data_IF_831594647358
#
_entry.id   IF_831594647358
#
_cell.length_a   1.000
_cell.length_b   1.000
_cell.length_c   1.000
_cell.angle_alpha   90.00
_cell.angle_beta   90.00
_cell.angle_gamma   90.00
#
_symmetry.space_group_name_H-M   'P 1'
#
loop_
_entity.id
_entity.type
_entity.pdbx_description
1 polymer ?
#
# COMPACT_ATOMS: atom_id res chain seq x y z
N UNK A 1 7.11 16.46 -0.07
CA UNK A 1 8.56 15.92 -0.34
C UNK A 1 8.79 16.19 -1.59
N UNK A 2 10.01 16.54 -1.96
CA UNK A 2 10.57 17.50 -3.17
C UNK A 2 11.45 15.89 -3.96
N UNK A 3 11.31 15.65 -4.74
CA UNK A 3 11.39 14.41 -5.81
C UNK A 3 12.28 15.25 -7.32
N UNK A 4 12.73 14.67 -7.89
CA UNK A 4 12.79 14.75 -9.47
C UNK A 4 12.04 13.49 -9.96
N UNK A 5 11.02 14.09 -10.81
CA UNK A 5 9.59 13.16 -11.46
C UNK A 5 10.13 13.32 -12.83
N UNK A 6 9.91 11.70 -13.61
CA UNK A 6 10.21 11.63 -15.03
C UNK A 6 9.58 12.47 -15.85
N UNK A 7 8.09 12.79 -15.52
CA UNK A 7 7.91 13.70 -16.17
C UNK A 7 8.20 15.26 -16.54
N UNK A 8 8.99 15.40 -15.43
CA UNK A 8 10.19 16.71 -15.84
C UNK A 8 11.07 16.27 -16.41
N UNK A 9 11.59 15.41 -16.07
CA UNK A 9 12.69 14.78 -17.32
C UNK A 9 12.49 15.08 -18.68
N UNK A 10 11.47 14.26 -18.80
CA UNK A 10 10.92 14.02 -20.34
C UNK A 10 11.16 15.57 -21.08
N UNK A 11 9.87 16.63 -20.22
CA UNK A 11 9.83 18.06 -20.49
C UNK A 11 11.00 18.76 -20.83
N UNK A 12 12.00 18.26 -20.19
CA UNK A 12 13.51 18.83 -20.60
C UNK A 12 13.86 18.43 -21.21
N UNK A 13 13.51 17.66 -21.88
CA UNK A 13 14.26 16.48 -23.22
C UNK A 13 15.55 16.23 -23.45
N UNK A 14 15.47 15.80 -21.99
CA UNK A 14 16.73 15.22 -21.40
C UNK A 14 16.37 13.40 -21.91
N UNK A 15 15.33 13.05 -22.10
CA UNK A 15 15.16 11.60 -22.00
C UNK A 15 15.63 10.84 -23.61
N UNK A 16 15.46 11.94 -24.31
CA UNK A 16 15.34 11.84 -26.15
C UNK A 16 16.83 10.86 -26.50
N UNK A 17 16.79 9.89 -26.95
CA UNK A 17 18.03 9.29 -27.15
C UNK A 17 18.65 8.58 -25.69
N UNK A 18 18.47 8.65 -24.36
CA UNK A 18 18.96 8.06 -23.71
C UNK A 18 18.38 6.88 -23.00
N UNK A 19 19.77 5.82 -22.41
CA UNK A 19 18.91 4.70 -21.61
C UNK A 19 18.58 4.97 -20.84
N UNK A 20 17.05 4.54 -20.12
CA UNK A 20 15.98 4.77 -19.33
C UNK A 20 15.75 3.22 -18.55
N UNK A 21 16.27 3.44 -17.38
CA UNK A 21 16.15 1.92 -16.60
C UNK A 21 14.78 1.89 -15.75
N UNK A 22 13.61 1.49 -15.93
CA UNK A 22 12.40 1.42 -15.35
C UNK A 22 12.26 -0.08 -14.17
N UNK A 23 12.34 0.59 -12.49
CA UNK A 23 12.01 -0.59 -11.83
C UNK A 23 10.07 -0.32 -11.81
N UNK A 24 9.80 -1.48 -12.40
CA UNK A 24 8.41 -1.37 -12.20
C UNK A 24 7.86 -2.61 -10.71
N UNK A 25 7.13 -2.57 -10.53
CA UNK A 25 6.58 -3.76 -9.91
C UNK A 25 5.33 -4.38 -10.33
N UNK A 26 5.85 -5.40 -11.33
CA UNK A 26 5.21 -6.75 -12.22
C UNK A 26 4.78 -8.10 -11.65
N UNK A 27 5.12 -7.94 -10.25
CA UNK A 27 5.26 -9.01 -9.54
C UNK A 27 3.26 -9.49 -9.12
N UNK A 28 3.18 -10.06 -10.47
CA UNK A 28 1.75 -10.73 -10.75
C UNK A 28 1.35 -11.83 -10.08
N UNK A 29 0.22 -11.98 -9.90
CA UNK A 29 0.13 -13.75 -9.35
C UNK A 29 -0.19 -14.84 -10.57
N UNK A 30 -0.04 -15.76 -10.89
CA UNK A 30 0.07 -16.81 -11.49
C UNK A 30 -0.35 -18.23 -11.17
N UNK A 31 -0.93 -18.65 -11.74
CA UNK A 31 -1.59 -20.27 -11.51
C UNK A 31 -0.52 -21.56 -11.24
N UNK A 32 -0.60 -22.58 -11.17
CA UNK A 32 0.31 -23.72 -11.25
C UNK A 32 1.09 -23.91 -12.49
N UNK A 33 0.27 -23.46 -14.13
CA UNK A 33 0.83 -23.84 -15.02
C UNK A 33 1.79 -22.24 -15.25
N UNK A 34 2.00 -21.27 -14.54
CA UNK A 34 2.52 -19.88 -14.96
C UNK A 34 1.77 -18.83 -15.59
N UNK A 35 0.37 -19.36 -15.67
CA UNK A 35 -0.15 -18.48 -16.29
C UNK A 35 -0.82 -16.97 -15.58
N UNK A 36 -0.86 -15.80 -16.42
CA UNK A 36 -0.97 -14.84 -14.94
C UNK A 36 -2.54 -14.68 -15.05
N UNK A 37 -3.18 -14.88 -13.98
CA UNK A 37 -4.17 -14.88 -13.19
C UNK A 37 -5.00 -13.25 -13.23
N UNK A 38 -4.22 -12.08 -12.87
CA UNK A 38 -4.42 -11.26 -13.09
C UNK A 38 -3.03 -10.18 -13.38
N UNK A 39 -3.36 -9.11 -13.94
CA UNK A 39 -2.47 -8.18 -14.96
C UNK A 39 -2.53 -6.72 -14.59
N UNK A 40 -3.42 -5.95 -13.24
CA UNK A 40 -3.47 -4.84 -12.97
C UNK A 40 -2.16 -4.43 -12.37
N UNK A 41 -0.97 -4.92 -12.17
CA UNK A 41 -0.01 -4.20 -11.95
C UNK A 41 1.26 -4.01 -13.31
N UNK A 42 0.71 -4.75 -14.33
CA UNK A 42 1.58 -4.77 -15.68
C UNK A 42 0.39 -3.44 -15.78
N UNK A 43 -0.46 -3.63 -16.08
CA UNK A 43 -1.43 -2.18 -16.97
C UNK A 43 -0.73 -1.21 -16.29
N UNK A 44 -1.02 -0.95 -15.04
CA UNK A 44 -0.59 0.47 -14.14
C UNK A 44 0.85 0.65 -14.99
N UNK A 45 1.93 -0.28 -14.94
CA UNK A 45 3.10 -0.22 -15.47
C UNK A 45 3.08 0.65 -16.88
N UNK A 46 2.37 0.51 -18.08
CA UNK A 46 1.87 0.58 -18.75
C UNK A 46 2.56 2.38 -19.22
N UNK A 47 1.39 3.10 -18.54
CA UNK A 47 1.88 4.45 -18.77
C UNK A 47 3.50 5.05 -18.58
N UNK A 48 4.02 4.55 -17.57
CA UNK A 48 5.98 4.75 -17.44
C UNK A 48 6.29 4.46 -18.75
N UNK A 49 5.83 3.28 -18.96
CA UNK A 49 7.12 2.82 -20.38
C UNK A 49 6.77 3.95 -21.29
N UNK A 50 5.48 4.13 -22.02
CA UNK A 50 4.80 4.46 -22.91
C UNK A 50 5.40 6.22 -22.84
N UNK A 51 5.74 6.67 -21.70
CA UNK A 51 6.12 7.93 -21.57
C UNK A 51 7.93 7.87 -22.22
N UNK A 52 8.32 6.61 -22.07
CA UNK A 52 9.82 6.96 -22.05
C UNK A 52 9.93 6.63 -23.17
N UNK A 53 9.23 5.51 -24.02
CA UNK A 53 9.04 5.51 -25.51
C UNK A 53 8.83 6.64 -26.40
N UNK A 54 7.85 6.87 -26.16
CA UNK A 54 7.34 8.54 -26.81
C UNK A 54 8.70 9.59 -26.54
N UNK A 55 9.25 9.41 -25.65
CA UNK A 55 10.40 10.76 -25.42
C UNK A 55 11.56 9.84 -26.43
N UNK A 56 11.47 8.83 -26.98
CA UNK A 56 12.55 8.44 -28.11
C UNK A 56 13.41 7.82 -27.46
N UNK A 57 13.16 7.30 -25.90
CA UNK A 57 14.50 6.68 -24.87
C UNK A 57 14.87 5.33 -25.25
N UNK A 58 15.86 4.53 -24.58
CA UNK A 58 16.10 3.14 -24.98
C UNK A 58 15.90 2.39 -23.73
N UNK A 59 14.52 1.70 -23.35
CA UNK A 59 13.85 1.35 -22.65
C UNK A 59 14.42 0.16 -22.03
N UNK A 60 14.69 0.36 -20.66
CA UNK A 60 15.35 -1.36 -19.94
C UNK A 60 14.12 -0.98 -18.89
N UNK A 61 13.33 -2.15 -18.77
CA UNK A 61 12.52 -2.65 -17.31
C UNK A 61 12.71 -3.90 -16.91
N UNK A 62 12.83 -4.26 -15.76
CA UNK A 62 12.77 -5.06 -14.62
C UNK A 62 11.60 -4.88 -13.41
N UNK A 63 11.64 -6.01 -13.39
CA UNK A 63 10.62 -6.29 -11.95
C UNK A 63 11.48 -7.82 -10.99
N UNK A 64 10.84 -7.87 -9.74
CA UNK A 64 10.81 -9.05 -9.17
C UNK A 64 9.59 -9.42 -9.58
N UNK A 65 9.55 -10.81 -9.57
CA UNK A 65 8.61 -12.16 -9.39
C UNK A 65 8.99 -13.14 -8.35
N UNK A 66 7.67 -13.48 -7.37
CA UNK A 66 7.66 -13.88 -6.35
C UNK A 66 8.84 -13.93 -5.54
N UNK A 67 9.49 -14.95 -4.86
CA UNK A 67 10.51 -14.94 -3.82
C UNK A 67 11.68 -16.05 -4.35
N UNK A 68 12.23 -15.73 -5.37
CA UNK A 68 13.37 -16.79 -5.92
C UNK A 68 14.52 -16.54 -5.32
N UNK A 69 15.41 -17.53 -4.67
CA UNK A 69 16.51 -17.83 -4.14
C UNK A 69 17.61 -17.49 -4.85
N UNK A 70 18.18 -15.96 -4.64
CA UNK A 70 19.67 -15.58 -5.03
C UNK A 70 20.65 -16.46 -5.75
N UNK A 71 20.50 -16.29 -6.98
CA UNK A 71 21.62 -17.29 -7.33
C UNK A 71 21.04 -18.94 -7.83
N UNK A 72 20.11 -19.12 -8.22
CA UNK A 72 19.42 -20.30 -8.61
C UNK A 72 18.26 -20.21 -8.61
N UNK A 73 18.09 -19.64 -10.39
CA UNK A 73 17.57 -18.72 -11.06
C UNK A 73 16.19 -20.66 -11.46
N UNK A 74 15.02 -20.03 -11.23
CA UNK A 74 14.27 -21.54 -11.62
C UNK A 74 13.39 -21.38 -12.80
N UNK A 75 13.19 -21.81 -13.55
CA UNK A 75 11.93 -21.42 -15.19
C UNK A 75 10.99 -20.27 -14.33
N UNK A 76 10.29 -21.17 -13.34
CA UNK A 76 9.29 -20.27 -12.75
C UNK A 76 9.19 -18.92 -12.04
N UNK A 77 10.69 -18.49 -12.21
CA UNK A 77 11.13 -16.67 -11.69
C UNK A 77 11.35 -16.11 -12.93
N UNK A 78 11.15 -16.49 -13.99
CA UNK A 78 11.13 -15.97 -15.12
C UNK A 78 9.80 -14.79 -15.35
N UNK A 79 10.70 -14.05 -15.64
CA UNK A 79 9.75 -12.72 -16.06
C UNK A 79 8.80 -13.17 -17.52
N UNK A 80 9.24 -13.93 -18.73
CA UNK A 80 8.90 -14.32 -19.72
C UNK A 80 7.60 -14.37 -20.24
N UNK A 81 6.13 -14.34 -19.30
CA UNK A 81 5.20 -14.31 -19.42
C UNK A 81 4.58 -12.84 -19.01
N UNK A 82 5.15 -12.36 -18.18
CA UNK A 82 4.97 -10.42 -17.91
C UNK A 82 5.13 -9.87 -19.26
N UNK A 83 6.93 -10.10 -19.77
CA UNK A 83 7.23 -9.68 -20.68
C UNK A 83 5.79 -9.90 -22.49
N UNK A 84 5.66 -10.95 -22.29
CA UNK A 84 4.60 -11.38 -23.52
C UNK A 84 3.24 -10.80 -23.16
N UNK A 85 2.73 -10.60 -21.85
CA UNK A 85 1.25 -9.28 -21.80
C UNK A 85 2.25 -8.09 -22.33
N UNK A 86 2.91 -7.78 -21.54
CA UNK A 86 3.50 -6.52 -21.96
C UNK A 86 3.51 -5.73 -23.46
N UNK A 87 4.33 -6.48 -23.96
CA UNK A 87 4.29 -6.73 -25.23
C UNK A 87 2.68 -6.50 -26.14
N UNK A 88 2.01 -7.16 -25.59
CA UNK A 88 -0.04 -7.46 -25.88
C UNK A 88 -0.25 -6.11 -25.74
N UNK A 89 -0.36 -5.32 -24.23
CA UNK A 89 -0.77 -3.96 -24.19
C UNK A 89 0.02 -2.58 -24.76
N UNK A 90 1.81 -2.92 -24.97
CA UNK A 90 1.78 -2.09 -25.25
C UNK A 90 1.98 -1.66 -27.53
N UNK A 91 1.32 -3.32 -27.79
CA UNK A 91 1.38 -3.46 -29.21
C UNK A 91 2.35 -3.89 -29.52
N UNK A 92 3.89 -4.43 -29.48
CA UNK A 92 5.36 -4.37 -29.65
C UNK A 92 6.16 -5.44 -29.53
N UNK A 93 7.03 -6.16 -29.40
CA UNK A 93 7.92 -7.20 -28.98
C UNK A 93 8.14 -6.30 -27.86
N UNK A 94 8.35 -7.21 -26.43
CA UNK A 94 8.50 -6.89 -25.30
C UNK A 94 10.31 -7.94 -25.47
N UNK A 95 11.55 -7.62 -25.91
CA UNK A 95 12.36 -9.57 -25.57
C UNK A 95 12.69 -8.97 -24.16
N UNK A 96 12.86 -10.47 -23.68
CA UNK A 96 13.32 -10.61 -22.30
C UNK A 96 14.80 -10.57 -22.54
N UNK A 97 15.66 -10.40 -21.62
CA UNK A 97 17.23 -10.53 -21.34
C UNK A 97 17.55 -11.14 -19.85
N UNK A 98 17.87 -12.31 -20.19
CA UNK A 98 18.18 -13.10 -19.68
C UNK A 98 19.46 -12.81 -18.30
N UNK A 99 20.75 -12.50 -19.31
CA UNK A 99 21.98 -11.88 -18.71
C UNK A 99 22.37 -10.23 -18.93
N UNK A 100 21.61 -9.61 -17.83
CA UNK A 100 22.02 -8.32 -18.11
C UNK A 100 22.60 -7.32 -17.57
N UNK A 101 22.86 -8.27 -16.23
CA UNK A 101 23.96 -7.30 -15.31
C UNK A 101 25.22 -6.35 -16.03
N UNK A 102 25.97 -7.08 -16.75
CA UNK A 102 27.41 -7.29 -17.24
C UNK A 102 27.26 -6.36 -18.50
N UNK A 103 26.06 -6.16 -19.01
CA UNK A 103 25.45 -5.19 -20.18
C UNK A 103 24.37 -5.21 -21.16
N UNK A 104 23.52 -4.60 -21.64
CA UNK A 104 22.26 -4.65 -22.56
C UNK A 104 22.68 -4.10 -23.50
N UNK A 105 22.47 -3.68 -24.96
CA UNK A 105 22.25 -3.32 -26.00
C UNK A 105 20.79 -3.07 -26.04
N UNK A 106 20.46 -1.80 -26.14
CA UNK A 106 18.99 -1.22 -26.47
C UNK A 106 18.60 -0.34 -27.62
N UNK A 107 18.47 0.06 -28.62
CA UNK A 107 18.24 0.92 -29.80
C UNK A 107 17.00 2.34 -28.43
N UNK A 108 17.45 3.34 -29.08
CA UNK A 108 16.44 4.39 -29.02
C UNK A 108 14.84 4.36 -29.80
N UNK A 109 14.03 4.42 -28.64
CA UNK A 109 12.45 3.83 -29.02
C UNK A 109 12.69 2.26 -28.66
N UNK A 110 13.13 1.38 -28.91
CA UNK A 110 12.95 0.17 -28.39
C UNK A 110 12.77 -0.31 -26.59
N UNK A 111 12.11 -1.32 -26.69
CA UNK A 111 12.33 -1.80 -25.49
C UNK A 111 12.78 -2.90 -24.95
N UNK A 112 13.42 -3.44 -23.80
CA UNK A 112 13.53 -5.02 -23.16
C UNK A 112 13.32 -4.86 -22.20
N UNK A 113 12.61 -6.18 -21.84
CA UNK A 113 12.60 -6.60 -20.65
C UNK A 113 14.07 -7.59 -20.13
N UNK A 114 14.10 -6.97 -18.53
CA UNK A 114 15.35 -7.25 -18.22
C UNK A 114 14.89 -9.00 -17.02
N UNK A 115 15.51 -9.88 -16.73
CA UNK A 115 14.87 -10.67 -16.31
C UNK A 115 14.98 -10.48 -14.79
N UNK A 116 14.08 -11.37 -14.22
CA UNK A 116 13.91 -11.29 -12.73
C UNK A 116 14.85 -10.75 -11.92
N UNK A 117 15.26 -9.24 -11.50
CA UNK A 117 15.80 -8.74 -10.44
C UNK A 117 16.28 -9.48 -9.39
N UNK A 118 15.43 -9.97 -8.57
CA UNK A 118 15.90 -10.72 -7.37
C UNK A 118 16.71 -12.43 -7.15
N UNK A 119 16.68 -12.73 -8.55
CA UNK A 119 17.66 -13.66 -8.68
C UNK A 119 19.23 -13.37 -8.68
N UNK A 120 19.27 -12.51 -8.88
CA UNK A 120 20.92 -11.88 -8.49
C UNK A 120 21.62 -11.67 -7.12
N UNK A 121 22.61 -12.63 -6.87
CA UNK A 121 23.32 -12.04 -5.57
C UNK A 121 24.08 -10.61 -5.46
N UNK A 122 22.86 -10.33 -4.16
CA UNK A 122 23.51 -8.85 -3.44
C UNK A 122 22.37 -7.67 -3.90
N UNK A 123 21.33 -8.20 -4.91
CA UNK A 123 20.35 -7.68 -4.58
C UNK A 123 19.73 -7.20 -3.34
N UNK A 124 19.06 -8.03 -2.71
CA UNK A 124 18.51 -8.52 -1.53
C UNK A 124 19.53 -7.37 -0.75
N UNK A 125 20.38 -7.39 -0.34
CA UNK A 125 21.85 -6.56 0.69
C UNK A 125 22.00 -5.11 -0.09
N UNK A 126 21.34 -5.05 -1.14
CA UNK A 126 22.08 -3.97 -1.66
C UNK A 126 23.28 -3.50 -1.59
N UNK A 127 24.06 -4.49 -2.50
CA UNK A 127 25.43 -4.79 -2.43
C UNK A 127 25.68 -3.31 -3.43
N UNK A 128 26.81 -2.94 -2.71
CA UNK A 128 27.44 -1.76 -4.19
C UNK A 128 28.01 -2.00 -5.05
N UNK A 129 28.63 -3.13 -5.35
CA UNK A 129 29.61 -3.31 -6.46
C UNK A 129 28.47 -3.81 -7.56
N UNK A 130 27.20 -4.56 -6.94
CA UNK A 130 25.56 -4.84 -8.00
C UNK A 130 25.17 -3.49 -8.36
N UNK A 131 25.27 -2.42 -7.52
CA UNK A 131 24.42 -1.47 -7.53
C UNK A 131 24.98 -0.43 -8.56
N UNK A 132 26.73 0.16 -8.74
CA UNK A 132 27.52 -0.12 -9.39
C UNK A 132 27.44 -0.14 -10.64
N UNK A 133 27.15 -1.65 -11.15
CA UNK A 133 26.89 -2.47 -12.76
C UNK A 133 25.20 -1.98 -13.16
N UNK A 134 24.35 -1.71 -12.45
CA UNK A 134 22.87 -1.69 -12.47
C UNK A 134 23.18 -0.17 -12.88
N UNK A 135 23.58 0.97 -12.20
CA UNK A 135 23.75 1.99 -12.63
C UNK A 135 24.30 2.40 -13.54
N UNK A 136 25.60 1.82 -14.11
CA UNK A 136 25.90 1.75 -15.69
C UNK A 136 25.26 1.61 -16.59
N UNK A 137 24.13 0.79 -17.00
CA UNK A 137 23.13 0.56 -17.62
C UNK A 137 22.46 1.96 -17.97
N UNK A 138 22.42 2.50 -17.41
CA UNK A 138 21.26 3.72 -17.77
C UNK A 138 22.10 4.78 -17.70
N UNK A 139 21.05 6.06 -18.00
CA UNK A 139 21.14 7.50 -17.95
C UNK A 139 20.71 8.14 -16.80
N UNK A 140 19.51 7.49 -16.69
CA UNK A 140 17.70 7.73 -15.94
C UNK A 140 17.58 6.42 -15.84
N UNK A 141 17.54 6.66 -14.18
CA UNK A 141 17.00 5.68 -13.28
C UNK A 141 15.32 6.17 -13.07
N UNK A 142 14.52 5.38 -13.34
CA UNK A 142 13.12 5.69 -12.61
C UNK A 142 12.35 4.90 -11.97
N UNK A 143 12.23 4.99 -10.78
CA UNK A 143 11.81 3.95 -9.49
C UNK A 143 10.17 4.24 -10.12
N UNK A 144 9.20 3.47 -10.08
CA UNK A 144 8.22 3.12 -10.09
C UNK A 144 7.22 2.28 -9.73
N UNK A 145 7.84 1.55 -8.60
CA UNK A 145 7.70 0.46 -7.76
C UNK A 145 6.80 0.75 -6.30
N UNK A 146 6.03 1.40 -5.96
CA UNK A 146 5.91 1.50 -4.56
C UNK A 146 5.45 0.60 -3.70
N UNK A 147 4.84 -0.62 -4.20
CA UNK A 147 5.34 -2.01 -3.30
C UNK A 147 6.15 -2.12 -3.24
N UNK A 148 6.98 -1.81 -3.66
CA UNK A 148 8.86 -2.14 -2.90
C UNK A 148 10.07 -0.86 -2.35
N UNK A 149 9.01 0.29 -2.45
CA UNK A 149 9.78 1.54 -1.60
C UNK A 149 9.94 1.32 -0.29
N UNK A 150 9.52 0.52 0.33
CA UNK A 150 9.83 0.22 1.87
C UNK A 150 11.51 -0.60 1.90
N UNK A 151 11.81 -1.06 0.63
CA UNK A 151 13.38 -1.76 0.81
C UNK A 151 14.18 -1.50 0.17
N UNK A 152 15.59 -1.41 0.83
CA UNK A 152 16.41 -1.12 0.41
C UNK A 152 17.73 -1.83 -0.56
N UNK A 153 16.87 -2.11 -1.65
CA UNK A 153 17.59 -3.10 -2.47
C UNK A 153 18.43 -2.81 -3.56
N UNK A 154 18.88 -3.64 -4.20
CA UNK A 154 20.00 -2.90 -5.26
C UNK A 154 19.50 -2.22 -6.53
N UNK A 155 17.95 -2.90 -6.92
CA UNK A 155 17.46 -2.11 -8.32
C UNK A 155 15.91 -1.25 -7.29
N UNK A 156 16.11 -0.64 -6.43
CA UNK A 156 15.10 0.14 -5.64
C UNK A 156 16.02 0.98 -4.66
N UNK A 157 17.25 1.37 -4.02
CA UNK A 157 17.80 1.81 -3.45
C UNK A 157 19.57 2.40 -4.26
N UNK A 158 20.01 1.40 -4.59
CA UNK A 158 21.48 1.27 -4.72
C UNK A 158 21.66 1.69 -6.00
N UNK A 159 20.78 1.57 -7.31
CA UNK A 159 21.11 2.05 -8.39
C UNK A 159 21.05 3.76 -8.19
N UNK A 160 19.81 4.17 -7.56
CA UNK A 160 19.59 5.66 -7.30
C UNK A 160 20.76 6.17 -7.02
N UNK A 161 21.70 5.18 -5.91
CA UNK A 161 22.62 6.41 -5.05
C UNK A 161 23.84 6.43 -6.39
N UNK A 162 24.09 5.94 -7.62
CA UNK A 162 25.14 5.70 -8.58
C UNK A 162 24.43 6.10 -9.98
N UNK A 163 23.36 6.20 -10.44
CA UNK A 163 22.63 6.39 -11.28
C UNK A 163 22.74 8.12 -12.02
N UNK A 164 23.32 8.61 -12.93
CA UNK A 164 23.36 9.84 -13.21
C UNK A 164 22.37 10.12 -13.10
N UNK A 165 20.98 9.97 -13.15
CA UNK A 165 19.35 10.96 -12.51
C UNK A 165 18.72 9.40 -12.35
N UNK A 166 18.76 10.10 -11.12
CA UNK A 166 17.52 9.37 -10.48
C UNK A 166 16.13 9.87 -10.25
N UNK A 167 14.74 9.67 -10.36
CA UNK A 167 13.76 9.95 -10.76
C UNK A 167 12.27 8.72 -10.20
N UNK A 168 11.50 9.88 -9.58
CA UNK A 168 10.14 8.92 -9.53
C UNK A 168 9.30 8.85 -10.98
N UNK A 169 8.49 7.72 -10.93
CA UNK A 169 8.04 7.52 -12.40
C UNK A 169 6.28 8.04 -11.59
N UNK A 170 6.02 8.07 -12.55
CA UNK A 170 4.16 8.31 -12.15
C UNK A 170 3.67 7.40 -11.27
N UNK A 171 3.52 6.58 -11.10
CA UNK A 171 3.18 5.62 -9.71
C UNK A 171 3.51 6.27 -8.45
N UNK A 172 4.86 6.42 -8.95
CA UNK A 172 5.46 6.60 -7.43
C UNK A 172 5.44 8.16 -7.17
N UNK A 173 5.26 8.86 -7.84
CA UNK A 173 4.77 10.54 -7.43
C UNK A 173 3.39 10.75 -7.45
N UNK A 174 2.77 9.51 -7.38
CA UNK A 174 1.31 9.85 -7.04
C UNK A 174 0.86 9.40 -6.01
N UNK A 175 1.57 8.27 -5.31
CA UNK A 175 1.58 7.71 -4.00
C UNK A 175 2.23 8.64 -3.00
N UNK A 176 3.64 10.00 -3.57
CA UNK A 176 4.29 10.37 -2.81
C UNK A 176 2.96 11.57 -2.56
N UNK A 177 2.38 12.45 -3.57
CA UNK A 177 1.49 13.31 -3.76
C UNK A 177 0.18 12.56 -2.48
N UNK A 178 -0.06 11.48 -2.73
CA UNK A 178 -1.19 11.66 -2.05
C UNK A 178 -1.06 11.09 0.03
N UNK A 179 0.12 11.00 0.00
CA UNK A 179 0.70 10.64 1.58
C UNK A 179 0.98 11.86 1.67
N UNK A 180 2.00 12.60 1.01
CA UNK A 180 2.04 13.90 1.29
C UNK A 180 0.70 14.77 1.75
N UNK A 181 -0.50 14.88 0.98
CA UNK A 181 -1.30 15.49 1.16
C UNK A 181 -2.42 14.98 2.28
N UNK A 182 -2.21 13.74 2.53
CA UNK A 182 -2.61 12.89 3.75
C UNK A 182 -2.53 12.90 5.24
N UNK A 183 -1.42 13.36 4.85
CA UNK A 183 0.08 13.04 6.03
C UNK A 183 0.54 14.11 6.98
N UNK A 184 1.13 14.82 5.67
CA UNK A 184 1.88 15.72 6.08
C UNK A 184 1.50 17.41 6.24
N UNK A 185 0.19 17.41 5.36
CA UNK A 185 -0.42 18.80 5.02
C UNK A 185 -1.90 18.67 4.96
N UNK A 186 -2.64 17.87 6.09
CA UNK A 186 -3.89 17.26 5.60
C UNK A 186 -4.72 18.15 5.86
N UNK A 187 -5.70 18.51 5.82
CA UNK A 187 -7.04 18.70 5.54
C UNK A 187 -7.64 18.50 6.91
N UNK A 188 -7.94 19.63 7.92
CA UNK A 188 -8.80 19.08 9.10
C UNK A 188 -10.18 18.52 9.06
N UNK A 189 -10.65 18.28 10.01
CA UNK A 189 -10.42 16.83 10.74
C UNK A 189 -9.72 15.83 9.89
N UNK A 190 -8.84 15.46 10.52
CA UNK A 190 -7.94 14.18 10.02
C UNK A 190 -8.43 13.23 10.91
N UNK A 191 -8.85 12.34 9.89
CA UNK A 191 -9.48 10.73 10.28
C UNK A 191 -8.93 9.49 9.70
N UNK A 192 -8.55 8.99 11.14
CA UNK A 192 -7.84 7.76 10.15
C UNK A 192 -8.44 6.30 10.72
N UNK A 193 -8.97 5.79 10.39
CA UNK A 193 -9.44 4.30 10.18
C UNK A 193 -8.05 2.89 10.55
N UNK A 194 -7.96 2.32 11.86
CA UNK A 194 -6.97 1.65 12.17
C UNK A 194 -7.89 0.30 12.35
N UNK A 195 -8.11 -0.82 11.12
CA UNK A 195 -8.79 -2.42 11.74
C UNK A 195 -8.12 -3.68 11.67
N UNK A 196 -8.52 -4.78 12.04
CA UNK A 196 -7.43 -5.68 11.73
C UNK A 196 -7.93 -6.90 13.38
N UNK A 197 -7.54 -7.92 13.23
CA UNK A 197 -7.76 -8.97 14.10
C UNK A 197 -6.52 -8.61 15.33
N UNK A 198 -5.43 -7.99 15.26
CA UNK A 198 -4.49 -7.93 15.92
C UNK A 198 -4.05 -6.66 16.49
N UNK A 199 -3.91 -5.63 17.59
CA UNK A 199 -3.18 -4.54 18.30
C UNK A 199 -1.40 -5.01 17.53
N UNK A 200 -0.89 -5.87 18.35
CA UNK A 200 0.09 -6.32 17.99
C UNK A 200 0.95 -5.85 17.20
N UNK A 201 0.14 -6.43 15.54
CA UNK A 201 0.42 -5.61 14.09
C UNK A 201 0.31 -4.92 13.33
N UNK A 202 -0.40 -3.49 14.54
CA UNK A 202 -0.71 -2.16 14.29
C UNK A 202 -0.02 -1.38 15.62
N UNK A 203 0.88 -1.98 16.31
CA UNK A 203 0.64 -1.01 17.49
C UNK A 203 1.50 -0.18 17.44
N UNK A 204 2.15 0.12 16.27
CA UNK A 204 3.60 1.18 15.84
C UNK A 204 2.52 2.13 14.88
N UNK A 205 1.61 1.75 13.87
CA UNK A 205 0.85 2.52 13.79
C UNK A 205 -0.44 2.94 14.31
N UNK A 206 -0.80 2.98 15.00
CA UNK A 206 -1.98 3.41 16.10
C UNK A 206 -1.08 4.39 17.01
N UNK A 207 0.06 4.02 17.71
CA UNK A 207 0.88 5.03 18.36
C UNK A 207 1.57 6.47 17.30
N UNK A 208 1.96 6.11 15.98
CA UNK A 208 2.21 7.19 15.30
C UNK A 208 1.34 8.07 14.71
N UNK A 209 -0.02 7.37 14.27
CA UNK A 209 -1.21 8.43 14.17
C UNK A 209 -1.61 8.96 14.91
N UNK A 210 -1.72 8.40 16.67
CA UNK A 210 -2.41 9.01 17.47
C UNK A 210 -1.88 10.54 18.12
N UNK A 211 -0.39 10.68 17.75
CA UNK A 211 0.33 12.40 18.02
C UNK A 211 -0.61 12.87 16.63
N UNK A 212 -1.21 12.43 15.77
CA UNK A 212 -1.38 13.75 14.53
C UNK A 212 -3.03 13.98 14.14
N UNK A 213 -3.69 12.71 14.70
CA UNK A 213 -4.66 12.34 14.12
C UNK A 213 -6.03 13.33 15.12
N UNK A 214 -7.08 13.51 14.68
CA UNK A 214 -8.11 14.35 15.42
C UNK A 214 -8.95 13.29 15.65
N UNK A 215 -9.28 12.04 15.23
CA UNK A 215 -10.39 10.89 15.38
C UNK A 215 -9.52 9.53 14.93
N UNK A 216 -9.32 8.66 15.47
CA UNK A 216 -8.66 7.53 15.45
C UNK A 216 -9.87 6.05 15.57
N UNK A 217 -10.35 5.78 14.77
CA UNK A 217 -11.81 5.05 14.42
C UNK A 217 -10.66 3.38 14.82
N UNK A 218 -10.81 2.77 15.37
CA UNK A 218 -10.07 1.37 15.40
C UNK A 218 -11.53 0.04 15.05
N UNK A 219 -11.07 -1.15 14.75
CA UNK A 219 -12.04 -2.18 14.29
C UNK A 219 -11.78 -3.66 14.52
N UNK A 220 -12.48 -4.16 14.29
CA UNK A 220 -12.26 -5.64 14.59
C UNK A 220 -11.82 -6.24 15.76
N UNK A 221 -10.86 -7.59 15.70
CA UNK A 221 -10.05 -7.31 17.08
C UNK A 221 -9.24 -6.23 17.97
N UNK A 222 -9.17 -5.23 17.11
CA UNK A 222 -8.12 -4.19 17.84
C UNK A 222 -9.31 -3.14 18.47
N UNK A 223 -10.49 -3.40 17.74
CA UNK A 223 -11.65 -2.27 18.56
C UNK A 223 -11.94 -3.54 19.76
N UNK A 224 -12.04 -4.33 19.86
CA UNK A 224 -12.21 -5.64 21.10
C UNK A 224 -11.40 -5.55 21.80
N UNK A 225 -9.89 -5.44 22.00
CA UNK A 225 -8.83 -4.89 22.95
C UNK A 225 -9.25 -3.46 23.48
N UNK A 226 -9.77 -2.35 22.38
CA UNK A 226 -9.94 -1.04 23.16
C UNK A 226 -10.77 -0.75 23.82
N UNK A 227 -12.16 -1.55 23.38
CA UNK A 227 -13.18 -1.88 24.54
C UNK A 227 -12.68 -2.65 25.81
N UNK A 228 -12.20 -3.70 25.45
CA UNK A 228 -11.42 -4.09 27.32
C UNK A 228 -10.48 -3.14 27.76
N UNK A 229 -10.19 -2.38 27.32
CA UNK A 229 -9.31 -1.19 27.78
C UNK A 229 -10.07 0.06 28.22
N UNK A 230 -11.26 0.11 28.11
CA UNK A 230 -12.21 1.19 28.12
C UNK A 230 -13.24 0.12 29.60
N UNK A 231 -12.99 -0.67 29.85
CA UNK A 231 -13.58 -1.38 31.07
C UNK A 231 -14.87 -2.29 30.58
N UNK A 232 -15.03 -2.39 29.07
CA UNK A 232 -15.91 -3.15 29.14
C UNK A 232 -16.01 -4.84 28.59
N UNK A 233 -17.22 -5.70 28.83
CA UNK A 233 -17.11 -7.07 28.49
C UNK A 233 -17.22 -7.28 26.83
N UNK A 234 -16.22 -7.98 27.02
CA UNK A 234 -16.01 -8.46 25.27
C UNK A 234 -16.25 -10.00 24.80
N UNK A 235 -16.56 -10.66 26.30
CA UNK A 235 -16.75 -11.68 25.94
C UNK A 235 -15.62 -12.81 25.49
N UNK A 236 -15.86 -14.21 24.46
CA UNK A 236 -15.02 -14.24 23.71
C UNK A 236 -14.55 -14.01 22.30
N UNK A 237 -15.00 -12.65 22.13
CA UNK A 237 -14.47 -11.90 20.84
C UNK A 237 -13.12 -11.91 21.37
N UNK A 238 -12.30 -12.25 19.79
CA UNK A 238 -10.91 -11.83 19.42
C UNK A 238 -10.29 -10.53 20.04
N UNK A 239 -8.98 -10.74 20.91
CA UNK A 239 -8.51 -9.66 21.33
C UNK A 239 -7.04 -9.85 21.91
N UNK A 240 -6.98 -9.21 22.56
CA UNK A 240 -5.45 -9.51 23.19
C UNK A 240 -5.24 -8.70 24.46
N UNK A 241 -5.53 -9.08 25.71
CA UNK A 241 -5.25 -8.66 26.64
C UNK A 241 -4.53 -8.28 27.20
N UNK A 242 -2.87 -8.93 26.78
CA UNK A 242 -1.84 -8.39 27.25
C UNK A 242 -1.40 -7.07 26.59
N UNK A 243 -2.31 -6.63 25.92
CA UNK A 243 -2.14 -4.92 24.86
C UNK A 243 -2.92 -3.96 25.45
N UNK A 244 -3.98 -4.20 26.60
CA UNK A 244 -4.16 -3.29 27.31
C UNK A 244 -4.18 -2.11 27.51
N UNK A 245 -3.04 -2.50 28.43
CA UNK A 245 -2.50 -0.96 28.80
C UNK A 245 -1.95 0.20 27.38
N UNK A 246 -1.75 -0.74 26.38
CA UNK A 246 -0.94 0.04 25.25
C UNK A 246 -2.01 0.73 24.94
N UNK A 247 -3.09 -0.41 24.86
CA UNK A 247 -4.64 0.55 24.40
C UNK A 247 -5.14 1.63 25.00
N UNK A 248 -4.64 1.92 26.20
CA UNK A 248 -4.68 3.15 27.22
C UNK A 248 -3.87 4.15 27.18
N UNK A 249 -2.76 3.46 26.87
CA UNK A 249 -1.78 4.66 26.62
C UNK A 249 -2.20 5.41 25.06
N UNK A 250 -2.79 4.66 24.03
CA UNK A 250 -3.15 5.28 23.11
C UNK A 250 -4.49 6.33 22.92
N UNK A 251 -5.31 6.01 23.88
CA UNK A 251 -6.59 6.45 24.45
C UNK A 251 -6.15 7.66 25.20
N UNK A 252 -5.30 7.79 26.14
CA UNK A 252 -4.80 8.32 26.86
C UNK A 252 -3.74 9.88 26.06
N UNK A 253 -3.14 9.86 25.15
CA UNK A 253 -2.26 10.19 24.23
C UNK A 253 -3.62 11.43 23.19
N UNK A 254 -4.66 10.71 22.86
CA UNK A 254 -5.18 11.33 21.85
C UNK A 254 -6.09 11.93 22.29
N UNK A 255 -6.61 11.71 23.92
CA UNK A 255 -7.27 12.89 24.76
C UNK A 255 -6.89 13.76 25.27
N UNK A 256 -5.75 13.82 25.47
CA UNK A 256 -3.97 15.04 25.80
C UNK A 256 -4.50 16.02 24.71
N UNK A 257 -4.92 15.48 23.44
CA UNK A 257 -4.78 16.65 22.37
C UNK A 257 -5.65 17.15 22.30
N UNK A 258 -6.74 16.58 22.74
CA UNK A 258 -8.51 16.82 22.51
C UNK A 258 -8.51 15.97 21.25
N UNK A 259 -8.08 14.75 21.24
CA UNK A 259 -8.58 14.20 19.72
C UNK A 259 -9.10 12.90 20.55
N UNK A 260 -10.17 12.10 19.91
CA UNK A 260 -10.83 11.22 20.38
C UNK A 260 -10.74 9.73 19.76
N UNK A 261 -10.56 8.38 20.54
CA UNK A 261 -10.26 7.02 20.28
C UNK A 261 -12.20 7.22 20.46
N UNK A 262 -12.84 7.07 19.06
CA UNK A 262 -14.38 6.44 19.34
C UNK A 262 -14.65 4.80 19.72
N UNK A 263 -15.28 5.01 20.73
CA UNK A 263 -15.18 3.16 21.22
C UNK A 263 -16.53 2.51 21.22
N UNK A 264 -17.06 1.61 20.48
CA UNK A 264 -18.24 1.43 19.89
C UNK A 264 -19.34 1.17 21.19
N UNK A 265 -20.68 1.99 21.06
CA UNK A 265 -21.33 2.08 21.91
C UNK A 265 -22.80 1.08 21.81
N UNK A 266 -22.87 0.43 20.29
CA UNK A 266 -23.27 -0.73 20.37
C UNK A 266 -22.55 -1.64 19.36
N UNK A 267 -23.03 -3.07 19.89
CA UNK A 267 -22.09 -4.02 18.90
C UNK A 267 -23.22 -5.30 18.26
N UNK A 268 -22.32 -5.89 17.33
CA UNK A 268 -23.45 -7.04 16.53
C UNK A 268 -22.39 -8.25 16.59
N UNK A 269 -23.24 -9.21 17.88
CA UNK A 269 -22.89 -10.41 18.50
C UNK A 269 -23.71 -11.72 17.72
N UNK A 270 -22.41 -13.13 17.95
CA UNK A 270 -23.15 -14.45 17.37
C UNK A 270 -22.25 -14.96 18.71
N UNK A 271 -22.71 -16.31 18.57
CA UNK A 271 -22.28 -17.64 19.35
C UNK A 271 -21.36 -17.95 19.03
N UNK A 272 -21.06 -18.27 17.80
CA UNK A 272 -20.29 -18.63 16.75
C UNK A 272 -19.48 -17.91 15.34
N UNK A 273 -18.31 -18.18 14.78
CA UNK A 273 -17.93 -17.55 14.12
C UNK A 273 -17.84 -18.31 12.56
N UNK A 274 -19.27 -18.11 12.12
CA UNK A 274 -19.83 -18.84 10.66
C UNK A 274 -20.62 -17.66 10.24
N UNK A 275 -20.42 -17.84 8.97
CA UNK A 275 -21.52 -16.96 8.02
C UNK A 275 -22.75 -17.41 8.36
N UNK A 276 -23.40 -18.24 8.45
CA UNK A 276 -25.04 -18.97 8.96
C UNK A 276 -24.58 -18.15 10.54
N UNK A 277 -24.17 -17.56 11.68
CA UNK A 277 -24.44 -17.38 12.70
C UNK A 277 -25.78 -16.24 12.62
N UNK A 278 -26.08 -16.28 14.03
CA UNK A 278 -27.31 -15.83 14.32
C UNK A 278 -26.41 -14.58 14.89
N UNK A 279 -27.12 -13.06 14.23
CA UNK A 279 -26.75 -12.12 14.33
C UNK A 279 -27.25 -11.39 15.45
N UNK A 280 -27.15 -10.50 16.31
CA UNK A 280 -27.63 -10.36 17.66
C UNK A 280 -27.15 -8.44 17.89
N UNK A 281 -28.21 -7.76 17.66
CA UNK A 281 -27.79 -6.04 18.04
C UNK A 281 -27.86 -6.09 19.67
N UNK A 282 -26.77 -5.73 20.44
CA UNK A 282 -26.32 -5.24 21.58
C UNK A 282 -25.97 -3.83 21.86
N UNK A 283 -26.06 -3.36 23.31
CA UNK A 283 -25.01 -2.60 23.38
C UNK A 283 -24.14 -2.78 23.88
N UNK A 284 -23.06 -2.06 23.75
CA UNK A 284 -21.65 -2.49 24.03
C UNK A 284 -21.61 -2.79 25.60
N UNK A 285 -22.32 -2.99 26.63
CA UNK A 285 -23.06 -2.59 27.81
C UNK A 285 -23.32 -4.03 28.51
N UNK A 286 -24.11 -4.29 27.18
CA UNK A 286 -24.79 -5.89 27.45
C UNK A 286 -24.11 -6.72 26.60
N UNK A 287 -22.54 -7.24 26.14
CA UNK A 287 -22.40 -8.01 26.09
C UNK A 287 -22.08 -9.11 26.66
N UNK A 288 -22.55 -10.64 26.34
CA UNK A 288 -22.36 -11.75 27.36
C UNK A 288 -21.09 -12.33 26.91
N UNK A 289 -20.76 -13.02 27.90
CA UNK A 289 -19.40 -13.60 28.24
C UNK A 289 -18.92 -15.16 27.30
N UNK A 290 -20.13 -15.47 26.55
CA UNK A 290 -20.48 -16.05 25.68
C UNK A 290 -20.42 -15.74 24.06
N UNK A 291 -20.28 -14.57 24.29
CA UNK A 291 -20.63 -13.66 22.87
C UNK A 291 -19.46 -13.47 22.27
N UNK A 292 -19.33 -13.44 20.91
CA UNK A 292 -18.19 -13.10 20.06
C UNK A 292 -18.62 -11.64 19.30
N UNK A 293 -18.82 -10.71 19.45
CA UNK A 293 -17.88 -9.45 18.69
C UNK A 293 -18.15 -9.68 17.29
N UNK A 294 -18.54 -9.45 16.10
CA UNK A 294 -18.35 -9.91 14.67
C UNK A 294 -18.23 -8.49 13.95
N UNK A 295 -19.30 -7.14 14.48
CA UNK A 295 -19.47 -6.06 14.00
C UNK A 295 -19.50 -4.78 14.84
N UNK A 296 -19.04 -3.67 14.54
CA UNK A 296 -20.09 -2.44 15.08
C UNK A 296 -21.73 -2.35 14.50
N UNK A 297 -22.25 -2.31 16.10
CA UNK A 297 -23.58 -1.78 15.68
C UNK A 297 -23.81 -0.90 14.55
N UNK A 298 -25.36 -0.32 14.12
CA UNK A 298 -26.10 0.59 13.65
C UNK A 298 -25.77 1.84 14.15
N UNK A 299 -26.03 1.81 15.50
CA UNK A 299 -25.70 3.48 15.83
C UNK A 299 -24.02 3.79 16.12
N UNK A 300 -23.34 3.09 16.50
CA UNK A 300 -21.92 3.30 16.39
C UNK A 300 -21.43 3.38 14.69
N UNK A 301 -21.76 2.60 14.04
CA UNK A 301 -21.51 2.77 12.14
C UNK A 301 -22.31 4.41 12.20
N UNK A 302 -23.65 4.74 12.31
CA UNK A 302 -24.30 6.31 12.03
C UNK A 302 -23.42 6.96 12.49
N UNK A 303 -23.46 7.06 13.27
CA UNK A 303 -21.90 8.05 14.22
C UNK A 303 -20.31 8.12 13.96
N UNK A 304 -20.06 7.08 13.34
CA UNK A 304 -19.03 7.17 12.50
C UNK A 304 -18.71 7.59 11.30
N UNK A 305 -19.76 7.51 10.37
CA UNK A 305 -20.34 7.55 8.78
C UNK A 305 -20.39 9.06 9.14
N UNK A 306 -20.90 9.99 10.36
CA UNK A 306 -21.23 11.62 10.07
C UNK A 306 -19.84 11.83 10.67
N UNK A 307 -19.13 11.29 11.58
CA UNK A 307 -17.73 12.15 11.61
C UNK A 307 -17.11 11.88 10.63
N UNK A 308 -16.96 11.04 9.48
CA UNK A 308 -16.51 10.87 8.32
C UNK A 308 -16.87 11.55 7.33
N UNK A 309 -18.64 11.91 7.35
CA UNK A 309 -18.80 12.94 6.05
C UNK A 309 -18.28 14.36 6.81
N UNK A 310 -17.88 14.60 8.17
CA UNK A 310 -17.15 15.98 8.15
C UNK A 310 -15.97 15.88 8.70
N UNK A 311 -15.06 15.29 7.84
CA UNK A 311 -13.79 15.05 8.18
C UNK A 311 -13.21 16.08 7.00
N UNK A 312 -12.12 16.48 7.10
CA UNK A 312 -11.28 17.29 5.55
C UNK A 312 -10.39 16.20 5.11
N UNK A 313 -9.95 15.25 6.18
CA UNK A 313 -8.98 14.37 5.56
C UNK A 313 -9.20 12.29 6.05
N UNK A 314 -9.17 11.44 5.25
CA UNK A 314 -9.28 9.97 6.06
C UNK A 314 -8.65 9.39 5.65
N UNK A 315 -7.67 8.70 6.36
CA UNK A 315 -6.87 7.73 6.39
C UNK A 315 -7.49 6.56 6.84
N UNK A 316 -7.89 5.96 5.51
CA UNK A 316 -8.33 4.19 5.75
C UNK A 316 -7.59 2.68 5.42
N UNK A 317 -7.28 1.67 6.69
CA UNK A 317 -6.54 1.01 6.61
C UNK A 317 -7.69 -0.25 7.61
N UNK A 318 -8.44 -0.87 6.90
CA UNK A 318 -8.84 -2.50 7.33
C UNK A 318 -10.43 -1.98 7.44
N UNK A 319 -11.53 -3.17 7.39
CA UNK A 319 -13.03 -3.43 7.81
C UNK A 319 -12.80 -3.28 8.73
N UNK A 320 -14.28 -2.91 9.41
CA UNK A 320 -14.50 -2.46 11.05
C UNK A 320 -15.18 -3.70 11.71
N UNK A 321 -15.59 -4.67 10.79
CA UNK A 321 -16.18 -5.85 10.73
C UNK A 321 -15.67 -7.13 10.46
N UNK A 322 -16.25 -8.27 10.35
CA UNK A 322 -16.64 -9.64 9.22
C UNK A 322 -17.00 -9.45 8.04
N UNK A 323 -16.85 -8.36 7.14
CA UNK A 323 -17.77 -7.83 5.94
C UNK A 323 -18.08 -8.91 4.93
N UNK A 324 -17.29 -10.15 5.27
CA UNK A 324 -16.68 -11.29 4.14
C UNK A 324 -18.65 -11.98 4.59
N UNK A 325 -19.15 -11.46 5.74
CA UNK A 325 -20.26 -12.68 6.33
C UNK A 325 -21.31 -11.38 6.36
N UNK A 326 -22.63 -11.32 5.42
CA UNK A 326 -23.62 -11.20 5.02
C UNK A 326 -24.06 -10.01 6.86
N UNK A 327 -24.18 -10.71 7.47
CA UNK A 327 -25.08 -11.17 8.36
C UNK A 327 -23.54 -10.15 9.26
N UNK A 328 -22.82 -9.75 9.02
CA UNK A 328 -21.73 -8.81 9.93
C UNK A 328 -20.98 -7.89 8.89
N UNK A 329 -21.43 -7.74 8.02
CA UNK A 329 -21.28 -6.20 6.96
C UNK A 329 -21.50 -4.90 7.03
N UNK A 330 -22.54 -4.74 7.56
CA UNK A 330 -23.15 -2.81 7.83
C UNK A 330 -22.14 -2.44 8.90
N UNK A 331 -21.41 -2.72 9.26
CA UNK A 331 -20.64 -1.61 9.84
C UNK A 331 -19.70 -1.02 8.70
N UNK A 332 -19.28 -2.15 8.48
CA UNK A 332 -18.14 -1.37 7.22
C UNK A 332 -18.74 -0.81 5.73
N UNK A 333 -19.35 -1.21 5.43
CA UNK A 333 -21.06 -1.26 4.26
C UNK A 333 -20.98 0.70 4.92
N UNK A 334 -21.34 0.50 5.86
CA UNK A 334 -21.53 1.80 6.45
C UNK A 334 -20.37 2.84 6.28
N UNK A 335 -19.37 2.58 6.68
CA UNK A 335 -18.20 3.15 6.83
C UNK A 335 -17.78 3.32 4.75
N UNK A 336 -17.78 2.53 4.45
CA UNK A 336 -16.92 2.57 3.10
C UNK A 336 -18.22 3.86 2.15
N UNK A 337 -19.38 3.71 2.51
CA UNK A 337 -20.72 4.80 2.03
C UNK A 337 -20.14 6.24 2.04
N UNK A 338 -19.94 6.13 3.79
CA UNK A 338 -19.88 7.43 4.22
C UNK A 338 -18.37 8.16 3.73
N UNK A 339 -17.26 7.48 3.45
CA UNK A 339 -15.63 7.42 2.82
C UNK A 339 -16.54 8.24 1.38
N UNK A 340 -17.43 7.55 0.76
CA UNK A 340 -17.26 7.36 -0.47
C UNK A 340 -18.33 8.85 -1.09
N UNK A 341 -19.57 9.04 -0.04
CA UNK A 341 -20.04 10.10 -0.17
C UNK A 341 -19.64 11.20 0.72
N UNK A 342 -18.49 11.52 1.15
CA UNK A 342 -17.20 12.62 2.32
C UNK A 342 -16.58 13.52 1.04
N UNK A 343 -17.03 15.12 1.03
CA UNK A 343 -15.64 15.76 0.55
C UNK A 343 -14.60 15.58 0.89
N UNK A 344 -14.20 15.06 1.80
CA UNK A 344 -12.81 14.78 1.82
C UNK A 344 -12.15 13.98 1.36
N UNK A 345 -10.61 14.20 1.13
CA UNK A 345 -9.96 13.61 0.48
C UNK A 345 -9.11 12.02 1.47
N UNK A 346 -9.56 11.51 0.87
CA UNK A 346 -9.53 10.22 1.23
C UNK A 346 -8.23 9.18 0.75
N UNK A 347 -7.88 8.42 1.57
CA UNK A 347 -6.70 7.53 0.85
C UNK A 347 -6.63 6.06 1.86
N UNK A 348 -6.67 4.59 0.97
CA UNK A 348 -7.09 3.88 1.54
C UNK A 348 -5.72 2.94 0.82
N UNK A 349 -5.70 2.02 2.07
CA UNK A 349 -4.56 0.82 1.39
C UNK A 349 -4.64 -0.69 2.53
N UNK A 350 -4.12 -1.52 1.90
CA UNK A 350 -3.91 -2.75 2.74
C UNK A 350 -5.28 -3.72 1.96
N UNK A 351 -4.61 -5.22 1.95
CA UNK A 351 -5.45 -5.77 1.04
C UNK A 351 -7.12 -6.05 1.39
N UNK A 352 -7.84 -6.01 2.88
CA UNK A 352 -8.83 -6.00 3.01
C UNK A 352 -9.44 -4.83 3.00
N UNK A 353 -8.65 -3.76 2.90
CA UNK A 353 -9.49 -2.56 2.51
C UNK A 353 -9.82 -2.17 1.00
N UNK A 354 -8.60 -2.76 0.01
CA UNK A 354 -9.40 -2.60 -1.28
C UNK A 354 -10.25 -4.17 -1.32
N UNK A 355 -10.18 -5.30 -0.52
CA UNK A 355 -11.54 -6.16 -1.05
C UNK A 355 -12.67 -5.18 -0.57
N UNK A 356 -12.78 -4.56 0.66
CA UNK A 356 -14.30 -3.56 1.03
C UNK A 356 -14.13 -2.81 -0.07
N UNK A 357 -13.66 -2.37 -0.37
CA UNK A 357 -13.70 -0.98 -1.82
C UNK A 357 -14.33 -1.82 -2.82
N UNK A 358 -13.74 -2.71 -3.69
CA UNK A 358 -14.55 -3.76 -4.27
C UNK A 358 -15.80 -4.37 -4.06
N UNK A 359 -15.75 -4.55 -3.04
CA UNK A 359 -17.48 -5.23 -3.07
C UNK A 359 -18.54 -4.14 -2.75
N UNK A 360 -17.91 -3.06 -2.46
CA UNK A 360 -19.09 -1.71 -2.14
C UNK A 360 -19.16 -0.89 -3.37
N UNK A 361 -18.17 -1.15 -4.26
CA UNK A 361 -17.84 -0.55 -5.60
C UNK A 361 -17.67 1.03 -5.70
N UNK A 362 -17.16 1.37 -4.75
CA UNK A 362 -16.60 2.99 -4.22
C UNK A 362 -14.98 3.22 -5.11
N UNK A 363 -14.51 2.12 -5.85
CA UNK A 363 -13.38 2.87 -6.23
C UNK A 363 -13.10 3.97 -6.78
N UNK A 364 -13.73 4.63 -7.47
CA UNK A 364 -13.92 6.32 -8.25
C UNK A 364 -14.09 6.81 -7.01
N UNK A 365 -14.55 7.10 -5.74
CA UNK A 365 -15.08 7.73 -5.21
C UNK A 365 -14.20 7.86 -4.12
N UNK A 366 -13.20 6.94 -3.22
CA UNK A 366 -12.21 6.93 -2.98
C UNK A 366 -11.02 8.01 -3.57
N UNK A 367 -10.14 8.93 -3.04
CA UNK A 367 -9.39 9.75 -3.73
C UNK A 367 -8.28 8.83 -3.78
N UNK A 368 -7.88 8.33 -3.21
CA UNK A 368 -6.79 7.82 -3.61
C UNK A 368 -6.30 6.26 -3.35
N UNK A 369 -6.08 5.09 -3.58
CA UNK A 369 -5.90 3.79 -3.33
C UNK A 369 -4.81 3.36 -3.73
N UNK A 370 -3.80 3.46 -2.73
CA UNK A 370 -2.34 2.96 -2.74
C UNK A 370 -2.32 1.70 -2.69
N UNK A 371 -1.25 1.32 -3.92
CA UNK A 371 -0.99 -0.07 -5.01
C UNK A 371 0.07 -0.79 -3.67
N UNK A 372 0.46 0.11 -3.01
CA UNK A 372 1.87 -0.83 -1.92
C UNK A 372 1.48 -1.06 -0.60
N UNK A 373 0.74 -2.18 -0.30
CA UNK A 373 0.07 -2.52 0.97
C UNK A 373 1.09 -2.33 2.26
N UNK A 374 2.55 -2.90 1.95
CA UNK A 374 3.20 -3.23 3.00
C UNK A 374 4.35 -1.82 3.19
N UNK A 375 4.54 -1.17 2.07
CA UNK A 375 4.94 0.15 2.15
C UNK A 375 4.09 1.14 2.42
N UNK A 376 2.91 1.22 2.19
CA UNK A 376 1.68 1.87 2.85
C UNK A 376 1.99 1.99 4.59
N UNK A 377 1.72 0.78 4.89
CA UNK A 377 1.79 0.47 6.38
C UNK A 377 2.71 0.87 7.09
N UNK A 378 3.99 0.87 5.95
CA UNK A 378 5.29 1.69 7.10
C UNK A 378 5.51 2.75 7.06
N UNK A 379 4.61 3.43 5.87
CA UNK A 379 4.49 5.58 5.87
C UNK A 379 3.15 5.70 7.26
N UNK A 380 2.79 4.67 7.25
CA UNK A 380 1.51 4.91 8.69
C UNK A 380 1.75 4.48 9.90
N UNK A 381 3.04 4.33 9.77
CA UNK A 381 4.06 3.79 11.00
C UNK A 381 4.95 5.00 11.30
N UNK A 382 4.87 5.96 10.70
CA UNK A 382 5.59 7.59 10.54
C UNK A 382 7.29 6.96 9.92
N UNK A 383 7.45 5.78 9.21
CA UNK A 383 8.78 5.78 8.49
C UNK A 383 8.45 6.33 7.52
N UNK A 384 9.89 7.10 6.83
CA UNK A 384 10.38 7.24 6.10
C UNK A 384 10.92 6.24 4.80
N UNK A 385 10.22 5.61 3.79
CA UNK A 385 11.02 4.81 3.09
C UNK A 385 12.14 5.19 2.30
N UNK A 386 12.81 3.62 2.57
CA UNK A 386 13.95 4.12 1.63
C UNK A 386 14.39 4.44 0.06
N UNK A 387 13.08 4.15 -0.72
CA UNK A 387 13.25 4.78 -1.98
C UNK A 387 12.58 6.63 -1.92
N UNK A 388 12.30 6.80 -0.86
CA UNK A 388 11.66 8.42 -1.20
C UNK A 388 13.20 8.67 -0.48
N UNK A 389 13.59 8.37 0.67
CA UNK A 389 14.89 8.90 1.03
C UNK A 389 15.92 9.03 0.30
N UNK A 390 15.93 7.96 -0.81
CA UNK A 390 17.39 8.05 -1.74
C UNK A 390 16.79 9.63 -2.88
N UNK A 391 15.79 9.24 -3.26
CA UNK A 391 14.97 9.94 -4.00
C UNK A 391 15.38 11.59 -3.68
N UNK A 392 14.51 12.01 -2.45
CA UNK A 392 14.93 13.20 -2.18
C UNK A 392 16.85 13.91 -2.14
N UNK A 393 17.23 12.58 -1.57
CA UNK A 393 18.58 12.98 -1.37
C UNK A 393 19.14 13.20 -3.20
N UNK A 394 19.39 12.46 -3.87
CA UNK A 394 19.38 13.06 -4.98
C UNK A 394 18.57 13.96 -5.87
N UNK A 395 17.42 14.75 -5.73
CA UNK A 395 16.80 15.80 -5.64
C UNK A 395 17.57 17.19 -5.67
N UNK A 396 18.45 16.87 -4.04
CA UNK A 396 18.75 18.09 -3.64
C UNK A 396 20.55 17.77 -3.84
N UNK A 397 21.14 17.31 -4.93
CA UNK A 397 22.47 17.02 -5.72
C UNK A 397 22.06 18.14 -6.91
#
# INVERSE_FOLDING_TARGET
>A
MKVLRFADVIASGFAENKRVFIRADLNVPQDAAGNITEDTRIRASVPCIQMALNAGAAVLVTSHLGRPTEGAFKSSDSLAPVAKRLGELLGRDVPLVAHWVDGVTVAPGQIVMLENCRVHVGEKKNDPALARKLAALCDIFVHDAFGTAHRAEGTTYGIAQYAPIACAGPLLAAEIDAISKALASPKRPLVAIVAGSKVSSKLTILQALSKNVDQLIVGGGIANTFMLAAGLNIGKSLAEPGLVEDAKAVIAAMKARGAEVPIPTDVVTAKTFAADAVATIKAATDVADDDLILDIGPETAKRLAAQLKAAGTIVWNGPVGVFEFAAFENGTKVIANAIAESSAFSIAGGGDTLAAIAKYGIEKQVGYISTGGGAFLEVLEGKTLPAFEILQKRAAE
#
